data_IF_353273991749
#
_entry.id   IF_353273991749
#
_cell.length_a   1.000
_cell.length_b   1.000
_cell.length_c   1.000
_cell.angle_alpha   90.00
_cell.angle_beta   90.00
_cell.angle_gamma   90.00
#
_symmetry.space_group_name_H-M   'P 1'
#
loop_
_entity.id
_entity.type
_entity.pdbx_description
1 polymer ?
#
# COMPACT_ATOMS: atom_id res chain seq x y z
N UNK A 1 28.77 -31.28 -5.07
CA UNK A 1 28.41 -31.96 -3.69
C UNK A 1 27.69 -30.63 -3.01
N UNK A 2 26.04 -31.40 -3.25
CA UNK A 2 24.90 -30.46 -2.13
C UNK A 2 25.67 -30.03 -0.60
N UNK A 3 25.99 -28.78 -0.27
CA UNK A 3 26.52 -27.97 0.82
C UNK A 3 25.01 -28.69 1.79
N UNK A 4 25.72 -29.61 3.03
CA UNK A 4 24.25 -29.81 3.80
C UNK A 4 24.11 -28.61 4.35
N UNK A 5 22.21 -28.62 4.33
CA UNK A 5 22.13 -27.47 4.94
C UNK A 5 21.54 -28.08 6.77
N UNK A 6 22.14 -26.92 7.34
CA UNK A 6 21.87 -27.47 8.92
C UNK A 6 20.80 -26.96 9.66
N UNK A 7 19.90 -27.85 11.03
CA UNK A 7 19.08 -27.24 11.54
C UNK A 7 19.84 -26.39 12.81
N UNK A 8 19.34 -25.12 12.68
CA UNK A 8 20.17 -24.39 14.22
C UNK A 8 18.73 -23.77 14.76
N UNK A 9 18.91 -23.53 15.87
CA UNK A 9 17.87 -22.64 16.48
C UNK A 9 18.25 -21.18 16.87
N UNK A 10 17.01 -20.22 16.68
CA UNK A 10 16.88 -18.63 16.79
C UNK A 10 17.98 -18.26 17.55
N UNK A 11 18.11 -18.99 18.91
CA UNK A 11 19.52 -18.62 19.60
C UNK A 11 21.03 -18.60 19.62
N UNK A 12 21.11 -19.40 18.36
CA UNK A 12 22.22 -19.82 17.48
C UNK A 12 22.37 -18.86 16.59
N UNK A 13 21.51 -18.59 16.24
CA UNK A 13 21.64 -17.49 14.69
C UNK A 13 21.82 -16.10 15.74
N UNK A 14 21.89 -15.63 16.83
CA UNK A 14 21.70 -14.07 17.25
C UNK A 14 21.29 -14.12 18.43
N UNK A 15 21.52 -12.94 18.88
CA UNK A 15 21.11 -12.64 20.30
C UNK A 15 19.47 -12.08 20.35
N UNK A 16 18.50 -12.54 21.18
CA UNK A 16 16.84 -12.84 20.92
C UNK A 16 16.69 -11.39 22.00
N UNK A 17 16.03 -10.33 21.55
CA UNK A 17 15.58 -9.55 22.45
C UNK A 17 14.17 -9.19 22.06
N UNK A 18 13.52 -9.24 23.51
CA UNK A 18 12.35 -8.40 23.43
C UNK A 18 11.93 -7.55 23.64
N UNK A 19 11.09 -6.29 22.99
CA UNK A 19 11.34 -4.97 23.15
C UNK A 19 10.41 -5.03 24.65
N UNK A 20 10.52 -3.40 25.05
CA UNK A 20 10.20 -3.11 26.11
C UNK A 20 9.63 -1.66 25.75
N UNK A 21 8.82 -0.87 26.45
CA UNK A 21 7.88 0.08 26.22
C UNK A 21 8.53 1.02 27.32
N UNK A 22 9.16 2.36 26.77
CA UNK A 22 9.15 3.20 28.48
C UNK A 22 7.81 3.70 29.15
N UNK A 23 8.09 4.33 30.31
CA UNK A 23 6.66 4.39 31.08
C UNK A 23 6.33 5.64 30.32
N UNK A 24 4.69 5.49 30.00
CA UNK A 24 3.95 6.25 28.30
C UNK A 24 3.20 7.81 29.49
N UNK A 25 3.50 7.33 31.09
CA UNK A 25 3.00 8.45 31.90
C UNK A 25 4.28 9.59 31.79
N UNK A 26 5.57 9.57 31.02
CA UNK A 26 6.28 10.99 31.44
C UNK A 26 6.61 11.02 29.68
N UNK A 27 6.02 12.20 29.26
CA UNK A 27 6.12 12.94 28.24
C UNK A 27 7.04 12.93 27.67
N UNK A 28 8.35 13.16 28.38
CA UNK A 28 10.02 13.50 27.94
C UNK A 28 10.31 12.01 27.56
N UNK A 29 10.05 10.96 27.53
CA UNK A 29 10.68 9.59 26.77
C UNK A 29 10.14 9.44 25.42
N UNK A 30 9.34 10.95 24.96
CA UNK A 30 8.88 10.21 23.87
C UNK A 30 9.33 11.69 22.72
N UNK A 31 9.20 11.97 21.45
CA UNK A 31 9.25 12.91 20.52
C UNK A 31 10.99 13.19 20.03
N UNK A 32 11.77 12.27 20.36
CA UNK A 32 13.20 12.35 20.70
C UNK A 32 13.68 11.94 18.71
N UNK A 33 15.13 11.44 18.56
CA UNK A 33 15.20 10.70 17.05
C UNK A 33 15.43 9.32 17.22
N UNK A 34 14.77 8.50 18.20
CA UNK A 34 15.43 6.91 18.49
C UNK A 34 13.81 6.51 17.43
N UNK A 35 13.84 5.75 16.50
CA UNK A 35 12.94 4.85 16.14
C UNK A 35 12.26 3.99 17.12
N UNK A 36 11.03 4.23 17.55
CA UNK A 36 10.32 3.15 18.20
C UNK A 36 9.55 2.14 18.03
N UNK A 37 9.52 1.40 17.30
CA UNK A 37 9.04 0.50 16.34
C UNK A 37 7.83 -0.35 17.34
N UNK A 38 6.57 -0.58 16.67
CA UNK A 38 5.37 -1.30 17.11
C UNK A 38 4.44 -2.14 16.35
N UNK A 39 3.80 -3.27 16.18
CA UNK A 39 3.09 -3.60 15.36
C UNK A 39 2.14 -2.68 14.92
N UNK A 40 1.60 -1.56 14.90
CA UNK A 40 0.76 -0.41 14.54
C UNK A 40 1.64 0.33 13.56
N UNK A 41 2.96 0.03 13.06
CA UNK A 41 3.68 1.12 12.48
C UNK A 41 3.56 0.05 10.91
N UNK A 42 4.04 0.02 9.93
CA UNK A 42 4.13 -0.39 8.70
C UNK A 42 5.05 -1.35 8.81
N UNK A 43 4.44 -2.47 9.29
CA UNK A 43 5.47 -3.57 8.82
C UNK A 43 5.36 -4.43 7.35
N UNK A 44 4.97 -3.55 6.46
CA UNK A 44 4.47 -4.66 5.45
C UNK A 44 5.85 -4.02 3.59
N UNK A 45 7.43 -3.29 4.45
CA UNK A 45 8.07 -3.18 4.01
C UNK A 45 9.10 -3.72 4.52
N UNK A 46 10.00 -4.06 3.39
CA UNK A 46 11.11 -4.95 4.60
C UNK A 46 11.88 -3.68 5.33
N UNK A 47 12.41 -2.67 5.37
CA UNK A 47 13.21 -1.95 5.89
C UNK A 47 12.27 -1.26 6.67
N UNK A 48 12.28 -0.91 7.72
CA UNK A 48 11.34 0.44 8.72
C UNK A 48 12.65 1.13 8.53
N UNK A 49 12.14 2.10 8.10
CA UNK A 49 12.57 4.16 7.98
C UNK A 49 12.21 4.67 9.33
N UNK A 50 10.73 4.59 9.08
CA UNK A 50 10.18 5.59 10.21
C UNK A 50 9.19 5.13 10.84
N UNK A 51 8.74 5.41 12.13
CA UNK A 51 7.98 4.86 12.89
C UNK A 51 6.80 5.86 13.54
N UNK A 52 5.59 5.58 14.00
CA UNK A 52 4.70 6.89 14.60
C UNK A 52 5.22 7.62 15.71
N UNK A 53 6.22 6.90 16.31
CA UNK A 53 6.65 7.18 17.49
C UNK A 53 8.12 7.31 17.79
N UNK A 54 8.78 8.00 18.12
CA UNK A 54 10.17 8.14 18.50
C UNK A 54 10.67 8.45 19.89
N UNK A 55 11.69 7.61 20.45
CA UNK A 55 12.15 7.74 22.23
C UNK A 55 13.18 9.09 22.01
N UNK A 56 13.31 9.55 23.08
CA UNK A 56 14.16 10.55 23.58
C UNK A 56 15.35 9.65 24.12
N UNK A 57 16.62 10.45 24.18
CA UNK A 57 17.81 9.60 25.13
C UNK A 57 17.45 9.36 26.27
N UNK A 58 16.26 10.26 26.93
CA UNK A 58 15.39 9.90 28.55
C UNK A 58 14.86 8.37 28.33
N UNK A 59 13.86 8.27 27.16
CA UNK A 59 13.45 7.11 26.74
C UNK A 59 14.01 5.93 26.50
N UNK A 60 14.93 6.07 25.93
CA UNK A 60 15.99 4.97 25.32
C UNK A 60 16.92 4.22 26.74
N UNK A 61 17.23 5.43 27.96
CA UNK A 61 17.60 5.10 29.43
C UNK A 61 16.98 4.19 30.31
N UNK A 62 15.37 4.00 30.08
CA UNK A 62 14.52 3.39 30.84
C UNK A 62 14.55 1.62 29.97
N UNK A 63 14.74 1.79 28.70
CA UNK A 63 14.94 0.81 27.91
C UNK A 63 16.22 0.22 27.46
N UNK A 64 17.39 1.17 27.48
CA UNK A 64 18.47 0.43 26.55
C UNK A 64 19.02 -0.49 26.25
N UNK A 65 18.48 -1.67 27.31
CA UNK A 65 18.92 -2.82 27.47
C UNK A 65 17.81 -3.45 25.98
N UNK A 66 17.13 -3.26 25.42
CA UNK A 66 16.61 -3.25 23.82
C UNK A 66 16.51 -2.53 22.88
N UNK A 67 18.24 -2.00 22.52
CA UNK A 67 18.03 -1.29 21.72
C UNK A 67 19.06 -2.01 20.52
N UNK A 68 18.49 -2.12 19.71
CA UNK A 68 18.65 -2.57 18.28
C UNK A 68 19.54 -2.20 17.74
N UNK A 69 20.15 -2.40 16.75
CA UNK A 69 21.36 -1.98 15.93
C UNK A 69 20.65 -1.83 14.22
N UNK A 70 21.40 -1.32 13.57
CA UNK A 70 21.17 -1.82 12.20
C UNK A 70 20.88 -3.10 11.29
N UNK A 71 20.03 -3.44 11.05
CA UNK A 71 19.65 -4.97 9.99
C UNK A 71 19.38 -5.70 11.40
N UNK A 72 19.27 -5.52 12.39
CA UNK A 72 18.19 -6.44 13.23
C UNK A 72 16.87 -6.96 12.75
N UNK A 73 16.77 -8.08 12.92
CA UNK A 73 15.43 -8.59 12.41
C UNK A 73 14.36 -8.93 13.29
N UNK A 74 13.10 -7.86 13.29
CA UNK A 74 12.07 -7.53 13.87
C UNK A 74 10.92 -8.17 13.73
N UNK A 75 10.45 -9.32 14.72
CA UNK A 75 8.89 -10.12 14.47
C UNK A 75 8.09 -9.90 15.01
N UNK A 76 6.99 -10.02 14.84
CA UNK A 76 5.97 -9.54 15.00
C UNK A 76 5.29 -10.36 15.80
N UNK A 77 4.85 -10.51 17.36
CA UNK A 77 4.94 -12.06 18.04
C UNK A 77 3.20 -11.83 18.65
N UNK A 78 1.97 -10.94 18.63
CA UNK A 78 1.07 -10.99 19.07
C UNK A 78 0.19 -10.26 18.36
N UNK A 79 -1.36 -10.67 18.57
CA UNK A 79 -2.17 -10.07 17.89
C UNK A 79 -2.24 -10.56 16.18
N UNK A 80 -3.11 -9.59 15.76
CA UNK A 80 -3.73 -9.80 14.36
C UNK A 80 -2.49 -9.81 13.24
N UNK A 81 -1.40 -9.37 13.62
CA UNK A 81 -0.09 -8.88 12.89
C UNK A 81 1.23 -9.90 12.89
N UNK A 82 0.68 -10.87 14.30
CA UNK A 82 1.69 -11.85 14.56
C UNK A 82 2.27 -12.26 13.38
N UNK A 83 4.18 -12.35 13.12
CA UNK A 83 4.31 -12.69 12.00
C UNK A 83 4.99 -11.77 10.58
N UNK A 84 4.49 -10.89 10.80
CA UNK A 84 5.13 -9.66 10.23
C UNK A 84 6.63 -9.46 10.47
N UNK A 85 7.72 -9.50 9.48
CA UNK A 85 8.71 -9.38 10.16
C UNK A 85 9.17 -8.04 8.92
N UNK A 86 10.40 -7.41 9.64
CA UNK A 86 11.25 -6.30 9.72
C UNK A 86 12.59 -5.96 9.67
N UNK A 87 13.54 -5.15 8.84
CA UNK A 87 14.53 -4.83 9.28
C UNK A 87 14.86 -3.58 9.83
N UNK A 88 15.53 -3.19 10.83
CA UNK A 88 16.02 -2.13 11.56
C UNK A 88 16.78 -0.94 10.43
N UNK A 89 16.72 0.12 10.45
CA UNK A 89 17.32 0.99 9.10
C UNK A 89 18.71 1.70 9.83
N UNK A 90 18.20 1.67 11.44
CA UNK A 90 19.32 2.04 12.23
C UNK A 90 18.90 1.68 13.81
N UNK A 91 20.06 2.28 14.87
CA UNK A 91 19.45 2.40 16.26
C UNK A 91 18.35 2.19 16.65
N UNK A 92 17.14 1.20 17.11
CA UNK A 92 16.04 0.96 17.21
C UNK A 92 15.24 0.52 18.29
N UNK A 93 14.39 0.97 18.94
CA UNK A 93 13.81 0.01 20.06
C UNK A 93 12.39 -0.71 19.84
N UNK A 94 11.87 -1.41 19.97
CA UNK A 94 10.88 -2.27 20.02
C UNK A 94 9.89 -1.88 21.29
N UNK A 95 8.77 -2.07 21.30
CA UNK A 95 7.52 -2.70 22.25
C UNK A 95 7.72 -4.17 22.52
N UNK A 96 6.95 -4.21 23.77
CA UNK A 96 7.25 -6.29 24.16
C UNK A 96 6.25 -6.73 23.12
N UNK A 97 5.80 -6.41 22.23
CA UNK A 97 5.00 -7.61 21.32
C UNK A 97 5.85 -7.91 19.87
N UNK A 98 7.15 -7.49 20.22
CA UNK A 98 8.11 -7.67 18.90
C UNK A 98 9.34 -8.34 19.72
N UNK A 99 9.85 -9.38 19.08
CA UNK A 99 10.44 -10.24 19.30
C UNK A 99 12.11 -10.27 18.31
N UNK A 100 12.77 -10.01 18.22
CA UNK A 100 14.09 -8.90 17.32
C UNK A 100 15.31 -10.13 17.60
N UNK A 101 16.03 -10.36 16.77
CA UNK A 101 17.07 -11.31 15.96
C UNK A 101 18.54 -10.07 16.09
N UNK A 102 19.38 -9.89 16.86
CA UNK A 102 20.36 -9.75 15.92
C UNK A 102 21.43 -10.58 16.15
N UNK A 103 21.84 -10.74 14.34
CA UNK A 103 22.00 -11.63 13.96
C UNK A 103 23.15 -11.53 13.97
N UNK A 104 24.52 -12.75 14.05
CA UNK A 104 25.75 -12.79 14.38
C UNK A 104 26.46 -12.94 13.06
N UNK A 105 27.89 -12.71 12.95
CA UNK A 105 28.87 -12.90 11.55
C UNK A 105 28.69 -14.03 11.28
N UNK A 106 28.14 -15.12 11.86
CA UNK A 106 27.91 -16.38 11.04
C UNK A 106 27.03 -16.58 10.15
N UNK A 107 26.15 -15.73 10.00
CA UNK A 107 24.49 -15.96 9.24
C UNK A 107 24.53 -14.45 8.63
N UNK A 108 23.87 -15.01 7.46
CA UNK A 108 23.37 -13.26 6.63
C UNK A 108 21.94 -12.45 7.35
N UNK A 109 21.79 -11.15 7.60
CA UNK A 109 20.87 -10.72 8.44
C UNK A 109 19.58 -11.17 7.12
N UNK A 110 20.15 -10.89 5.72
CA UNK A 110 18.48 -10.72 4.86
C UNK A 110 18.62 -12.28 4.92
N UNK A 111 18.63 -13.54 4.34
CA UNK A 111 18.86 -14.46 4.63
C UNK A 111 17.48 -14.74 6.02
N UNK A 112 18.36 -14.47 7.20
CA UNK A 112 17.36 -14.43 7.99
C UNK A 112 16.12 -13.91 8.14
N UNK A 113 16.02 -13.09 8.02
CA UNK A 113 14.65 -11.57 7.42
C UNK A 113 14.09 -12.76 6.59
N UNK A 114 14.38 -13.56 5.14
CA UNK A 114 13.60 -14.02 4.31
C UNK A 114 13.31 -15.44 5.14
N UNK A 115 13.93 -16.29 5.35
CA UNK A 115 13.62 -16.84 6.51
C UNK A 115 12.42 -16.54 7.43
N UNK A 116 12.34 -15.90 8.46
CA UNK A 116 11.72 -15.24 9.09
C UNK A 116 10.06 -14.92 8.74
N UNK A 117 10.06 -14.12 7.21
CA UNK A 117 8.78 -14.50 6.81
C UNK A 117 8.01 -15.70 6.61
N UNK A 118 8.62 -16.65 6.08
CA UNK A 118 8.24 -17.87 5.99
C UNK A 118 7.96 -18.77 7.39
N UNK A 119 8.50 -18.42 8.48
CA UNK A 119 8.44 -18.51 10.14
C UNK A 119 7.48 -18.04 10.49
N UNK A 120 7.12 -16.65 9.61
CA UNK A 120 6.29 -15.65 10.51
C UNK A 120 4.69 -16.21 9.73
N UNK A 121 4.52 -16.81 8.41
CA UNK A 121 3.46 -16.77 8.14
C UNK A 121 3.38 -18.54 8.26
N UNK A 122 4.15 -18.97 8.57
CA UNK A 122 3.39 -20.58 9.41
C UNK A 122 3.15 -20.19 11.18
N UNK A 123 3.45 -19.48 11.94
CA UNK A 123 3.22 -19.05 12.74
C UNK A 123 1.92 -18.32 13.42
N UNK A 124 1.29 -17.56 11.95
CA UNK A 124 0.13 -17.02 11.58
C UNK A 124 -0.96 -17.98 11.36
N UNK A 125 -0.71 -18.52 10.69
CA UNK A 125 -1.37 -19.99 10.27
C UNK A 125 -2.17 -20.54 11.34
N UNK A 126 -0.80 -21.36 12.25
CA UNK A 126 -1.04 -21.87 13.53
C UNK A 126 -2.16 -21.14 14.67
N UNK A 127 -2.06 -19.50 14.53
CA UNK A 127 -2.50 -19.05 15.54
C UNK A 127 -4.03 -18.79 15.11
N UNK A 128 -4.22 -19.08 14.07
CA UNK A 128 -6.02 -18.85 13.50
C UNK A 128 -6.98 -19.99 13.80
N UNK A 129 -5.88 -21.27 14.19
CA UNK A 129 -6.43 -22.64 15.21
C UNK A 129 -6.72 -22.17 16.29
N UNK A 130 -6.35 -21.37 16.74
CA UNK A 130 -6.41 -21.73 18.23
C UNK A 130 -7.64 -20.01 18.81
N UNK A 131 -8.34 -20.86 19.66
CA UNK A 131 -9.33 -19.81 20.57
C UNK A 131 -9.04 -18.46 21.17
N UNK A 132 -7.44 -18.31 21.39
CA UNK A 132 -7.37 -17.84 22.26
C UNK A 132 -5.95 -16.75 21.71
N UNK A 133 -5.92 -15.61 21.66
CA UNK A 133 -4.90 -14.55 21.05
C UNK A 133 -3.18 -15.12 21.22
N UNK A 134 -3.24 -15.54 19.86
CA UNK A 134 -1.57 -15.82 20.15
C UNK A 134 -0.75 -15.35 20.11
N UNK A 135 0.33 -15.92 21.53
CA UNK A 135 1.53 -14.89 21.74
C UNK A 135 2.39 -16.07 21.68
N UNK A 136 3.88 -15.55 20.96
CA UNK A 136 4.86 -16.15 21.04
C UNK A 136 6.14 -15.70 21.73
N UNK A 137 5.91 -15.96 23.09
CA UNK A 137 6.93 -15.66 24.31
C UNK A 137 8.46 -15.96 23.61
N UNK A 138 9.17 -15.13 23.96
CA UNK A 138 10.69 -15.16 23.93
C UNK A 138 11.03 -16.54 24.04
N UNK A 139 10.87 -17.69 24.79
CA UNK A 139 11.68 -18.75 25.09
C UNK A 139 11.20 -19.78 23.80
N UNK A 140 9.71 -19.66 23.40
CA UNK A 140 9.30 -20.16 22.36
C UNK A 140 9.95 -19.97 21.06
N UNK A 141 10.00 -18.42 21.02
CA UNK A 141 10.75 -17.90 19.43
C UNK A 141 12.07 -18.40 19.63
N UNK A 142 13.03 -18.25 20.53
CA UNK A 142 14.22 -18.88 20.75
C UNK A 142 14.67 -20.19 20.67
N UNK A 143 13.91 -21.15 20.38
CA UNK A 143 13.32 -22.41 20.26
C UNK A 143 13.68 -23.12 18.78
N UNK A 144 12.82 -22.01 18.39
CA UNK A 144 12.02 -22.50 16.61
C UNK A 144 13.49 -22.83 16.00
N UNK A 145 13.60 -23.66 15.82
CA UNK A 145 14.46 -24.64 14.44
C UNK A 145 14.55 -24.34 13.05
N UNK A 146 15.09 -23.05 12.28
CA UNK A 146 15.45 -22.77 10.56
C UNK A 146 16.84 -23.91 10.17
N UNK A 147 15.75 -24.38 9.00
CA UNK A 147 17.32 -24.75 8.25
C UNK A 147 18.04 -23.92 7.02
N UNK A 148 19.35 -24.19 7.47
CA UNK A 148 20.15 -22.53 7.01
C UNK A 148 21.28 -23.21 6.05
N UNK A 149 21.47 -22.73 4.68
CA UNK A 149 23.27 -23.36 4.13
C UNK A 149 24.33 -22.49 4.53
N UNK A 150 25.18 -23.11 4.10
CA UNK A 150 26.47 -22.56 4.45
C UNK A 150 26.14 -20.80 3.90
N UNK A 151 27.17 -19.80 4.89
CA UNK A 151 26.86 -18.53 4.49
C UNK A 151 27.11 -18.12 3.22
N UNK A 152 27.86 -18.72 2.46
CA UNK A 152 27.69 -18.12 1.39
C UNK A 152 27.05 -18.21 -0.02
N UNK A 153 25.89 -19.62 0.24
CA UNK A 153 24.74 -20.01 0.00
C UNK A 153 23.36 -19.14 0.47
N UNK A 154 23.54 -18.44 1.66
CA UNK A 154 23.05 -17.89 2.16
C UNK A 154 23.06 -16.45 1.77
N UNK A 155 23.97 -15.88 1.32
CA UNK A 155 24.27 -14.50 0.74
C UNK A 155 23.89 -14.69 -0.82
N UNK A 156 23.71 -15.52 -1.88
CA UNK A 156 23.42 -15.69 -2.82
C UNK A 156 22.26 -15.85 -3.17
N UNK A 157 21.26 -16.58 -1.95
CA UNK A 157 19.61 -16.75 -1.55
C UNK A 157 19.47 -15.32 -1.68
N UNK A 158 19.77 -14.54 -0.02
CA UNK A 158 19.27 -13.44 -0.15
C UNK A 158 19.27 -12.41 -0.93
N UNK A 159 20.68 -12.45 -1.82
CA UNK A 159 21.16 -11.09 -3.16
C UNK A 159 19.85 -11.49 -3.92
N UNK A 160 19.28 -12.60 -4.45
CA UNK A 160 18.43 -12.65 -5.53
C UNK A 160 16.98 -12.08 -5.18
N UNK A 161 16.97 -12.29 -3.90
CA UNK A 161 15.34 -11.77 -3.26
C UNK A 161 15.24 -10.16 -2.98
N UNK A 162 16.27 -10.03 -2.38
CA UNK A 162 16.53 -8.34 -2.07
C UNK A 162 16.92 -7.38 -3.26
N UNK A 163 17.31 -7.83 -4.88
CA UNK A 163 17.27 -7.09 -5.65
C UNK A 163 16.07 -7.40 -6.44
N UNK A 164 15.04 -8.27 -6.31
CA UNK A 164 13.49 -7.69 -6.68
C UNK A 164 12.66 -6.85 -5.54
N UNK A 165 13.22 -7.20 -4.06
CA UNK A 165 12.73 -6.17 -3.47
C UNK A 165 13.34 -4.50 -3.45
N UNK A 166 14.83 -4.51 -3.66
CA UNK A 166 15.40 -3.33 -3.87
C UNK A 166 14.36 -3.00 -5.55
N UNK A 167 14.39 -3.08 -6.30
CA UNK A 167 13.52 -3.43 -7.61
C UNK A 167 11.97 -2.81 -7.02
N UNK A 168 11.03 -3.44 -6.46
CA UNK A 168 9.90 -3.40 -6.00
C UNK A 168 9.98 -1.24 -5.49
N UNK A 169 10.57 -1.23 -4.11
CA UNK A 169 10.87 -0.29 -3.59
C UNK A 169 11.44 0.99 -4.46
N UNK A 170 12.30 1.07 -5.31
CA UNK A 170 12.66 1.64 -6.49
C UNK A 170 11.20 2.09 -7.55
N UNK A 171 10.45 1.31 -7.49
CA UNK A 171 8.92 1.66 -8.57
C UNK A 171 8.36 2.34 -7.71
N UNK A 172 7.96 1.99 -6.16
CA UNK A 172 7.29 3.02 -5.33
C UNK A 172 7.32 4.10 -5.28
N UNK A 173 9.15 4.33 -5.01
CA UNK A 173 9.18 5.44 -5.09
C UNK A 173 9.56 6.86 -6.68
N UNK A 174 9.80 5.84 -7.19
CA UNK A 174 9.48 6.19 -8.89
C UNK A 174 7.82 7.06 -8.94
N UNK A 175 6.92 6.26 -8.56
CA UNK A 175 5.56 6.36 -8.36
C UNK A 175 4.86 7.45 -7.47
N UNK A 176 5.67 7.50 -6.43
CA UNK A 176 5.57 8.70 -5.68
C UNK A 176 5.59 10.07 -6.12
N UNK A 177 6.93 9.94 -6.56
CA UNK A 177 7.32 11.11 -7.21
C UNK A 177 6.72 11.82 -8.39
N UNK A 178 6.51 11.10 -9.45
CA UNK A 178 5.89 11.11 -10.45
C UNK A 178 4.46 11.75 -9.92
N UNK A 179 3.67 11.08 -8.56
CA UNK A 179 2.62 11.13 -9.09
C UNK A 179 2.45 12.86 -7.90
N UNK A 180 3.86 13.87 -7.19
CA UNK A 180 3.78 14.73 -6.82
C UNK A 180 3.99 15.22 -7.68
N UNK A 181 4.88 15.05 -8.70
CA UNK A 181 5.15 15.82 -10.26
C UNK A 181 3.22 15.70 -10.75
N UNK A 182 2.50 15.21 -10.72
CA UNK A 182 1.36 15.25 -11.10
C UNK A 182 0.67 16.20 -11.05
N UNK A 183 0.52 16.09 -9.26
CA UNK A 183 -0.26 17.18 -8.50
C UNK A 183 0.38 18.60 -8.57
N UNK A 184 2.20 18.88 -8.74
CA UNK A 184 2.74 20.25 -8.80
C UNK A 184 1.87 21.22 -10.27
N UNK A 185 1.59 20.14 -11.37
CA UNK A 185 1.54 20.88 -12.47
C UNK A 185 -0.26 20.94 -12.57
N UNK A 186 -0.83 20.09 -11.91
CA UNK A 186 -2.02 20.41 -11.66
C UNK A 186 -2.58 21.67 -10.72
N UNK A 187 -1.94 22.03 -10.00
CA UNK A 187 -1.65 22.85 -8.59
C UNK A 187 -1.30 24.12 -9.73
N UNK A 188 -0.10 24.62 -10.52
CA UNK A 188 0.50 25.34 -11.22
C UNK A 188 -0.61 25.67 -12.07
N UNK A 189 -1.12 25.04 -12.87
CA UNK A 189 -2.09 25.19 -14.02
C UNK A 189 -3.53 25.55 -13.76
N UNK A 190 -4.16 25.00 -12.81
CA UNK A 190 -5.64 24.64 -12.42
C UNK A 190 -6.32 24.80 -10.96
N UNK A 191 -4.98 25.34 -10.07
CA UNK A 191 -5.52 26.00 -8.95
C UNK A 191 -5.00 27.77 -8.67
N UNK A 192 -4.03 28.10 -8.83
CA UNK A 192 -3.12 28.56 -8.94
C UNK A 192 -2.87 29.49 -10.24
N UNK A 193 -3.37 28.77 -11.27
CA UNK A 193 -4.06 29.62 -12.71
C UNK A 193 -2.61 30.33 -13.24
N UNK A 194 -1.28 29.76 -13.04
CA UNK A 194 0.06 31.29 -12.95
C UNK A 194 -0.21 31.54 -14.74
N UNK A 195 0.24 29.97 -15.20
CA UNK A 195 0.00 30.43 -17.03
C UNK A 195 -0.66 31.44 -17.23
N UNK A 196 -1.81 31.66 -16.82
CA UNK A 196 -3.08 32.22 -17.21
C UNK A 196 -3.52 33.57 -16.91
N UNK A 197 -2.97 34.04 -15.61
CA UNK A 197 -3.27 35.40 -15.02
C UNK A 197 -2.24 36.56 -15.60
N UNK A 198 -1.10 35.83 -16.30
CA UNK A 198 -0.37 37.10 -16.92
C UNK A 198 -0.78 37.84 -17.91
N UNK A 199 -1.53 39.05 -17.99
CA UNK A 199 -2.24 39.43 -18.96
C UNK A 199 -3.46 40.25 -18.50
N UNK A 200 -4.14 39.76 -17.20
CA UNK A 200 -5.46 40.52 -16.59
C UNK A 200 -7.05 40.02 -17.45
N UNK A 201 -6.62 38.97 -18.30
CA UNK A 201 -7.57 38.33 -18.80
C UNK A 201 -8.43 36.96 -18.11
N UNK A 202 -9.32 37.31 -17.13
CA UNK A 202 -10.25 36.91 -16.24
C UNK A 202 -11.44 37.11 -15.74
N UNK A 203 -12.44 36.22 -15.74
CA UNK A 203 -13.93 36.60 -15.53
C UNK A 203 -14.30 36.13 -14.04
N UNK A 204 -15.63 36.69 -13.95
CA UNK A 204 -15.96 36.54 -12.67
C UNK A 204 -16.68 35.16 -12.95
N UNK A 205 -17.15 33.93 -12.04
CA UNK A 205 -17.80 32.76 -11.92
C UNK A 205 -18.26 32.77 -10.88
N UNK A 206 -19.44 31.36 -11.06
CA UNK A 206 -20.05 30.84 -9.78
C UNK A 206 -18.90 30.86 -8.25
N UNK A 207 -17.43 30.11 -8.80
CA UNK A 207 -16.31 29.94 -8.39
C UNK A 207 -15.21 31.04 -7.93
N UNK A 208 -15.61 31.64 -8.43
CA UNK A 208 -14.35 33.33 -7.98
C UNK A 208 -13.92 33.52 -9.66
N UNK A 209 -12.62 34.39 -9.52
CA UNK A 209 -11.95 34.69 -10.52
C UNK A 209 -11.50 33.65 -11.29
N UNK A 210 -11.24 33.07 -12.55
CA UNK A 210 -11.60 32.00 -13.59
C UNK A 210 -10.80 32.60 -15.00
N UNK A 211 -9.68 32.03 -15.41
CA UNK A 211 -9.15 32.71 -16.87
C UNK A 211 -10.10 32.95 -17.76
N UNK A 212 -10.36 33.66 -18.77
CA UNK A 212 -10.71 33.67 -20.01
C UNK A 212 -10.75 32.58 -20.53
N UNK A 213 -12.44 32.49 -21.09
CA UNK A 213 -12.58 31.29 -22.17
C UNK A 213 -12.53 29.97 -21.36
N UNK A 214 -12.53 29.87 -20.09
CA UNK A 214 -13.02 29.03 -19.28
C UNK A 214 -13.96 28.99 -18.75
N UNK A 215 -14.67 27.52 -18.40
CA UNK A 215 -16.22 27.69 -18.03
C UNK A 215 -15.92 26.87 -16.69
N UNK A 216 -17.15 26.75 -15.99
CA UNK A 216 -17.61 26.20 -14.72
C UNK A 216 -18.81 24.84 -15.36
N UNK A 217 -18.42 23.87 -15.28
CA UNK A 217 -19.73 22.65 -14.95
C UNK A 217 -19.75 21.73 -13.99
N UNK A 218 -20.63 21.23 -13.74
CA UNK A 218 -20.92 20.23 -13.03
C UNK A 218 -19.70 19.14 -13.70
N UNK A 219 -19.80 17.95 -12.26
CA UNK A 219 -18.92 16.65 -12.75
C UNK A 219 -19.59 16.17 -13.55
N UNK A 220 -21.25 15.79 -13.71
CA UNK A 220 -22.05 15.33 -14.69
C UNK A 220 -22.28 16.02 -16.07
N UNK A 221 -22.34 17.41 -16.14
CA UNK A 221 -21.73 17.52 -17.42
C UNK A 221 -20.64 17.93 -18.22
N UNK A 222 -19.58 17.17 -17.25
CA UNK A 222 -18.40 17.07 -17.40
C UNK A 222 -18.02 15.92 -18.08
N UNK A 223 -18.23 14.50 -17.58
CA UNK A 223 -18.20 13.10 -17.92
C UNK A 223 -19.02 12.48 -18.76
N UNK A 224 -18.66 11.51 -19.56
CA UNK A 224 -19.55 11.08 -20.44
C UNK A 224 -20.50 10.18 -19.65
N UNK A 225 -20.30 9.81 -19.16
CA UNK A 225 -21.49 8.79 -18.14
C UNK A 225 -20.77 8.50 -16.46
N UNK A 226 -21.78 8.72 -15.45
CA UNK A 226 -21.25 7.73 -14.07
C UNK A 226 -22.65 6.79 -13.92
N UNK A 227 -22.05 5.80 -13.41
CA UNK A 227 -22.27 4.77 -13.08
C UNK A 227 -22.37 4.08 -11.32
N UNK A 228 -23.64 3.77 -10.65
CA UNK A 228 -23.21 2.88 -9.01
C UNK A 228 -22.64 2.32 -9.69
N UNK A 229 -22.22 0.86 -8.21
CA UNK A 229 -21.94 -0.40 -8.38
C UNK A 229 -23.31 -0.89 -8.14
N UNK A 230 -23.07 -2.53 -7.62
CA UNK A 230 -24.02 -3.44 -7.38
C UNK A 230 -23.27 -4.76 -6.83
N UNK A 231 -24.22 -5.52 -5.89
CA UNK A 231 -23.61 -6.30 -5.24
C UNK A 231 -24.36 -7.68 -5.99
N UNK A 232 -23.76 -8.97 -6.23
CA UNK A 232 -24.37 -10.35 -6.87
C UNK A 232 -24.95 -10.79 -5.68
N UNK A 233 -26.31 -11.30 -5.50
CA UNK A 233 -26.50 -11.83 -3.81
C UNK A 233 -25.60 -13.01 -3.52
N UNK A 234 -25.00 -12.37 -2.26
CA UNK A 234 -23.61 -13.25 -2.10
C UNK A 234 -24.28 -14.90 -1.57
N UNK A 235 -25.26 -15.35 -0.97
CA UNK A 235 -25.94 -16.69 -1.11
C UNK A 235 -25.81 -17.50 -2.52
N UNK A 236 -25.73 -16.87 -3.03
CA UNK A 236 -25.53 -17.63 -4.51
C UNK A 236 -24.54 -17.72 -5.28
N UNK A 237 -24.06 -18.91 -4.97
CA UNK A 237 -22.39 -19.32 -5.18
C UNK A 237 -22.27 -19.27 -6.47
N UNK A 238 -23.22 -19.91 -7.57
CA UNK A 238 -23.09 -19.78 -9.27
C UNK A 238 -22.50 -18.28 -9.53
N UNK A 239 -22.78 -16.97 -8.72
CA UNK A 239 -22.84 -15.77 -9.02
C UNK A 239 -21.10 -15.28 -8.44
N UNK A 240 -20.74 -15.94 -7.70
CA UNK A 240 -19.08 -16.14 -6.89
C UNK A 240 -17.93 -16.68 -8.11
N UNK A 241 -18.28 -18.37 -7.71
CA UNK A 241 -17.45 -19.71 -7.31
C UNK A 241 -17.01 -19.21 -9.19
N UNK A 242 -15.39 -19.30 -9.00
CA UNK A 242 -14.66 -19.53 -10.11
C UNK A 242 -14.86 -18.46 -11.34
N UNK A 243 -15.80 -17.20 -10.46
CA UNK A 243 -15.46 -15.88 -11.34
C UNK A 243 -14.25 -15.49 -11.75
N UNK A 244 -14.59 -14.63 -13.01
CA UNK A 244 -13.84 -13.79 -14.14
C UNK A 244 -13.61 -12.87 -14.02
N UNK A 245 -15.12 -11.80 -13.87
CA UNK A 245 -14.75 -10.71 -13.65
C UNK A 245 -14.32 -9.80 -12.20
N UNK A 246 -13.85 -9.13 -12.36
CA UNK A 246 -13.45 -7.93 -11.35
C UNK A 246 -14.54 -7.58 -10.60
N UNK A 247 -14.73 -7.79 -9.53
CA UNK A 247 -15.29 -7.09 -8.42
C UNK A 247 -14.72 -6.45 -7.10
N UNK A 248 -14.69 -5.21 -7.60
CA UNK A 248 -14.27 -3.73 -6.30
C UNK A 248 -14.86 -3.94 -5.27
N UNK A 249 -14.30 -3.46 -3.74
CA UNK A 249 -15.38 -3.38 -2.74
C UNK A 249 -14.42 -1.76 -2.35
N UNK A 250 -15.28 -1.17 -1.64
CA UNK A 250 -14.38 0.03 -0.86
C UNK A 250 -13.38 0.20 -0.17
N UNK A 251 -12.99 -1.02 0.34
CA UNK A 251 -12.16 -1.29 0.83
C UNK A 251 -10.47 -1.34 -0.07
N UNK A 252 -10.77 -1.39 -0.87
CA UNK A 252 -9.93 -1.94 -2.12
C UNK A 252 -9.52 -0.44 -2.91
N UNK A 253 -10.12 0.60 -2.56
CA UNK A 253 -9.96 2.16 -2.91
C UNK A 253 -9.35 3.22 -1.90
N UNK A 254 -8.15 3.17 -2.33
CA UNK A 254 -7.26 4.01 -1.49
C UNK A 254 -6.69 5.32 -2.01
N UNK A 255 -6.99 6.00 -3.15
CA UNK A 255 -6.57 6.84 -3.62
C UNK A 255 -5.28 6.38 -5.14
N UNK A 256 -5.27 5.09 -5.24
CA UNK A 256 -4.67 4.29 -5.98
C UNK A 256 -4.77 4.18 -7.32
N UNK A 257 -4.08 3.38 -8.33
CA UNK A 257 -4.10 2.74 -9.70
C UNK A 257 -4.75 1.44 -9.00
N UNK A 258 -5.48 1.05 -9.83
CA UNK A 258 -6.45 -0.30 -9.38
C UNK A 258 -6.11 -1.49 -10.47
N UNK A 259 -5.23 -2.09 -10.09
CA UNK A 259 -4.77 -2.92 -11.51
C UNK A 259 -5.27 -4.54 -11.35
N UNK A 260 -5.80 -4.54 -10.35
CA UNK A 260 -6.55 -5.80 -9.67
C UNK A 260 -7.82 -6.01 -8.63
N UNK A 261 -8.16 -7.06 -8.39
CA UNK A 261 -9.52 -7.52 -7.74
C UNK A 261 -8.77 -8.47 -7.14
N UNK A 262 -9.40 -8.17 -5.50
CA UNK A 262 -9.27 -9.54 -4.55
C UNK A 262 -11.09 -10.78 -4.80
N UNK A 263 -11.84 -9.78 -5.01
CA UNK A 263 -13.02 -10.36 -5.94
C UNK A 263 -12.89 -10.59 -7.24
N UNK A 264 -14.07 -11.65 -7.10
CA UNK A 264 -14.66 -12.16 -9.23
C UNK A 264 -16.13 -12.29 -9.05
N UNK A 265 -16.55 -11.94 -10.14
CA UNK A 265 -18.12 -12.16 -10.44
C UNK A 265 -18.20 -13.28 -11.61
N UNK A 266 -18.83 -14.10 -11.80
CA UNK A 266 -19.29 -14.65 -12.93
C UNK A 266 -19.74 -14.09 -13.58
N UNK A 267 -19.99 -14.44 -15.10
CA UNK A 267 -20.76 -13.31 -16.38
C UNK A 267 -22.39 -13.81 -15.94
N UNK A 268 -23.08 -14.64 -15.45
CA UNK A 268 -23.55 -15.01 -14.39
C UNK A 268 -24.35 -14.28 -13.63
N UNK A 269 -23.75 -14.05 -12.71
CA UNK A 269 -23.66 -12.88 -11.64
C UNK A 269 -23.46 -11.63 -12.37
N UNK A 270 -22.87 -11.05 -13.04
CA UNK A 270 -22.79 -9.91 -13.86
C UNK A 270 -24.59 -9.70 -14.39
N UNK A 271 -24.51 -10.54 -15.22
CA UNK A 271 -25.92 -10.57 -15.60
C UNK A 271 -27.26 -10.34 -15.07
N UNK A 272 -27.77 -11.13 -14.15
CA UNK A 272 -28.31 -11.54 -13.31
C UNK A 272 -28.25 -10.14 -11.74
N UNK A 273 -27.30 -8.94 -11.74
CA UNK A 273 -27.48 -8.39 -10.75
C UNK A 273 -27.72 -6.90 -11.43
N UNK A 274 -27.54 -5.73 -10.35
CA UNK A 274 -27.51 -4.47 -10.64
C UNK A 274 -25.91 -3.64 -10.92
N UNK A 275 -24.81 -4.87 -10.60
CA UNK A 275 -23.18 -4.87 -11.49
C UNK A 275 -23.43 -4.05 -12.30
N UNK A 276 -22.57 -3.34 -12.72
CA UNK A 276 -21.74 -2.90 -14.29
C UNK A 276 -20.93 -2.85 -14.56
N UNK A 277 -20.50 -3.29 -15.30
CA UNK A 277 -19.17 -4.04 -15.91
C UNK A 277 -18.54 -1.75 -16.35
N UNK A 278 -17.34 -1.78 -15.40
CA UNK A 278 -16.73 -0.32 -15.86
C UNK A 278 -15.44 -0.06 -16.79
N UNK A 279 -15.61 0.40 -17.96
CA UNK A 279 -14.39 0.62 -18.88
C UNK A 279 -12.85 0.81 -18.03
N UNK A 280 -11.90 0.82 -18.49
CA UNK A 280 -10.91 1.10 -18.02
C UNK A 280 -10.37 2.41 -18.40
N UNK A 281 -9.46 3.09 -17.13
CA UNK A 281 -9.27 4.32 -16.77
C UNK A 281 -10.67 4.83 -16.54
N UNK A 282 -12.44 4.37 -15.89
CA UNK A 282 -13.08 4.71 -15.19
C UNK A 282 -12.61 5.59 -13.87
N UNK A 283 -12.82 6.44 -13.53
CA UNK A 283 -12.92 7.05 -11.98
C UNK A 283 -13.76 6.31 -11.23
N UNK A 284 -13.48 5.98 -10.05
CA UNK A 284 -14.34 5.01 -8.86
C UNK A 284 -14.35 5.87 -7.48
N UNK A 285 -15.05 6.15 -7.30
CA UNK A 285 -15.35 7.07 -5.58
C UNK A 285 -16.05 6.25 -4.89
N UNK A 286 -15.63 5.75 -3.30
CA UNK A 286 -16.14 5.28 -2.49
C UNK A 286 -17.30 6.75 -1.99
N UNK A 287 -18.31 5.73 -1.97
CA UNK A 287 -20.02 6.97 -1.14
C UNK A 287 -19.60 6.82 0.43
N UNK A 288 -19.17 5.96 0.92
CA UNK A 288 -19.77 5.59 2.35
C UNK A 288 -18.82 5.03 2.91
N UNK A 289 -18.72 4.69 4.26
CA UNK A 289 -17.92 4.05 4.63
C UNK A 289 -16.87 4.79 5.73
N UNK A 290 -16.47 4.76 7.45
CA UNK A 290 -15.67 5.35 7.90
C UNK A 290 -14.35 5.48 7.53
N UNK A 291 -13.41 6.38 7.15
CA UNK A 291 -12.25 6.36 7.15
C UNK A 291 -12.12 6.45 4.98
N UNK A 292 -13.46 5.52 4.40
CA UNK A 292 -13.28 5.64 3.26
C UNK A 292 -14.04 6.50 2.34
N UNK A 293 -14.82 7.24 2.57
CA UNK A 293 -15.37 8.08 1.95
C UNK A 293 -14.73 8.61 1.55
N UNK A 294 -15.28 8.86 0.13
CA UNK A 294 -14.51 10.40 -1.31
C UNK A 294 -13.28 10.02 -1.52
N UNK A 295 -12.62 8.49 -1.21
CA UNK A 295 -11.77 8.19 -1.52
C UNK A 295 -11.64 7.55 -2.76
N UNK A 296 -10.76 7.45 -3.73
CA UNK A 296 -11.06 7.48 -5.33
C UNK A 296 -9.97 6.59 -5.61
N UNK A 297 -10.13 5.40 -6.97
CA UNK A 297 -9.48 4.70 -7.62
C UNK A 297 -9.53 5.06 -9.31
N UNK A 298 -8.44 4.44 -9.73
CA UNK A 298 -8.19 4.91 -11.37
C UNK A 298 -8.18 3.53 -11.60
N UNK A 299 -9.38 3.24 -12.54
CA UNK A 299 -8.83 1.95 -12.67
C UNK A 299 -8.10 1.72 -14.33
N UNK A 300 -7.27 0.65 -13.81
CA UNK A 300 -6.29 0.07 -15.13
C UNK A 300 -6.84 -1.68 -15.59
N UNK A 301 -7.99 -1.96 -15.08
CA UNK A 301 -8.90 -2.96 -15.76
C UNK A 301 -10.12 -3.10 -15.88
N UNK A 302 -10.86 -3.66 -16.48
CA UNK A 302 -11.99 -3.76 -16.28
C UNK A 302 -12.44 -4.29 -15.55
N UNK A 303 -13.55 -3.26 -15.00
CA UNK A 303 -14.39 -4.16 -13.48
C UNK A 303 -15.08 -3.74 -13.40
N UNK A 304 -15.76 -4.46 -11.95
CA UNK A 304 -17.20 -4.16 -11.18
C UNK A 304 -16.83 -3.68 -10.14
N UNK A 305 -18.21 -2.75 -9.86
CA UNK A 305 -17.87 -2.23 -8.06
C UNK A 305 -19.16 -2.46 -7.29
N UNK A 306 -19.06 -2.60 -5.75
CA UNK A 306 -20.23 -2.75 -4.96
C UNK A 306 -20.86 -1.42 -5.41
N UNK A 307 -22.31 -1.22 -4.69
CA UNK A 307 -23.04 -0.62 -4.63
C UNK A 307 -22.57 0.91 -3.81
N UNK A 308 -21.83 0.80 -2.78
CA UNK A 308 -21.36 1.80 -2.37
C UNK A 308 -19.98 2.64 -3.16
N UNK A 309 -20.01 2.29 -4.49
CA UNK A 309 -19.08 2.93 -5.35
C UNK A 309 -19.79 3.94 -6.26
N UNK A 310 -19.45 4.99 -6.87
CA UNK A 310 -19.95 5.97 -7.84
C UNK A 310 -18.62 5.65 -8.85
N UNK A 311 -19.03 5.02 -10.00
CA UNK A 311 -18.13 5.28 -11.26
C UNK A 311 -18.23 6.39 -12.08
N UNK A 312 -17.06 7.16 -12.14
CA UNK A 312 -17.18 8.47 -13.23
C UNK A 312 -16.13 7.57 -14.84
N UNK A 313 -17.10 8.19 -15.77
CA UNK A 313 -16.47 8.23 -17.05
C UNK A 313 -16.30 8.76 -17.72
N UNK A 314 -14.79 8.81 -18.88
CA UNK A 314 -14.90 10.19 -19.43
C UNK A 314 -14.36 9.37 -20.72
N UNK A 315 -14.25 9.42 -22.03
CA UNK A 315 -14.24 8.66 -22.77
C UNK A 315 -12.87 9.20 -23.49
N UNK A 316 -12.08 10.41 -22.97
CA UNK A 316 -11.13 10.96 -23.36
C UNK A 316 -10.21 10.77 -21.83
N UNK A 317 -9.02 9.96 -21.98
CA UNK A 317 -7.81 9.86 -20.59
C UNK A 317 -7.52 11.13 -20.24
N UNK A 318 -7.39 12.27 -21.16
CA UNK A 318 -6.78 13.13 -20.34
C UNK A 318 -7.56 13.78 -19.72
N UNK A 319 -8.93 14.43 -20.28
CA UNK A 319 -10.08 14.35 -18.86
C UNK A 319 -10.80 13.69 -17.63
N UNK A 320 -10.33 12.62 -17.88
CA UNK A 320 -10.32 11.42 -16.69
C UNK A 320 -9.09 11.67 -15.80
N UNK A 321 -8.11 12.06 -16.37
CA UNK A 321 -6.67 13.08 -15.56
C UNK A 321 -6.88 13.66 -15.00
N UNK A 322 -7.59 14.93 -15.72
CA UNK A 322 -7.97 16.61 -15.45
C UNK A 322 -9.14 15.83 -14.39
N UNK A 323 -9.95 15.37 -14.44
CA UNK A 323 -10.80 14.99 -13.23
C UNK A 323 -10.64 14.48 -11.76
N UNK A 324 -9.61 13.20 -12.36
CA UNK A 324 -8.98 12.52 -11.28
C UNK A 324 -8.05 13.26 -10.06
N UNK A 325 -7.25 14.09 -10.75
CA UNK A 325 -6.47 15.13 -9.94
C UNK A 325 -7.50 16.56 -9.15
N UNK A 326 -8.73 16.85 -10.20
CA UNK A 326 -9.36 17.72 -9.15
C UNK A 326 -10.17 16.50 -8.17
N UNK A 327 -10.09 15.46 -8.16
CA UNK A 327 -11.36 14.84 -6.95
C UNK A 327 -10.26 14.86 -6.08
N UNK A 328 -8.90 14.44 -5.84
CA UNK A 328 -7.74 14.26 -5.33
C UNK A 328 -7.67 15.89 -4.53
N UNK A 329 -7.43 16.56 -5.09
CA UNK A 329 -7.18 18.28 -4.60
C UNK A 329 -8.50 18.44 -3.51
N UNK A 330 -9.67 18.13 -3.68
CA UNK A 330 -10.64 18.68 -3.34
C UNK A 330 -11.07 17.24 -2.43
N UNK A 331 -10.79 16.39 -1.98
CA UNK A 331 -10.99 14.92 -1.40
C UNK A 331 -11.79 15.58 -0.05
N UNK A 332 -11.20 16.40 0.97
CA UNK A 332 -11.23 16.97 2.03
C UNK A 332 -12.37 17.55 2.00
N UNK A 333 -12.82 18.33 1.46
CA UNK A 333 -13.92 18.69 0.90
C UNK A 333 -15.11 18.03 0.93
N UNK A 334 -14.53 16.95 -0.21
CA UNK A 334 -15.95 16.20 -0.44
C UNK A 334 -16.34 15.88 0.85
N UNK A 335 -15.14 15.14 1.48
CA UNK A 335 -15.35 14.16 2.98
C UNK A 335 -16.26 14.68 3.52
N UNK A 336 -16.09 16.25 4.13
CA UNK A 336 -16.85 17.01 4.75
C UNK A 336 -17.68 16.72 4.40
N UNK A 337 -18.48 16.97 2.98
CA UNK A 337 -19.79 16.98 2.54
C UNK A 337 -20.49 15.27 3.27
N UNK A 338 -19.97 14.45 3.23
CA UNK A 338 -20.58 13.09 3.42
C UNK A 338 -20.81 13.61 5.11
N UNK A 339 -20.19 14.16 6.23
CA UNK A 339 -20.09 14.58 7.65
C UNK A 339 -21.32 15.08 8.24
N UNK A 340 -21.85 16.17 7.10
CA UNK A 340 -22.92 16.90 7.34
C UNK A 340 -23.95 16.39 8.73
N UNK A 341 -24.49 17.26 9.50
CA UNK A 341 -25.87 16.56 10.05
C UNK A 341 -27.13 16.40 10.02
N UNK A 342 -27.04 16.21 8.51
CA UNK A 342 -28.18 16.18 7.58
C UNK A 342 -28.20 14.68 6.58
N UNK A 343 -26.70 14.51 6.36
CA UNK A 343 -26.21 13.40 5.06
C UNK A 343 -25.00 12.71 5.70
N UNK A 344 -25.15 11.42 6.21
CA UNK A 344 -24.02 10.72 6.35
C UNK A 344 -23.04 10.37 5.28
N UNK A 345 -23.54 10.26 4.45
CA UNK A 345 -23.05 9.33 2.76
C UNK A 345 -22.94 10.29 1.76
N UNK A 346 -22.03 10.24 1.03
CA UNK A 346 -21.90 10.69 -0.27
C UNK A 346 -23.28 10.28 -1.20
N UNK A 347 -24.00 10.75 -1.87
CA UNK A 347 -24.59 10.00 -2.99
C UNK A 347 -23.91 10.84 -4.68
N UNK A 348 -24.78 9.77 -5.51
CA UNK A 348 -24.11 9.66 -7.14
C UNK A 348 -24.90 11.54 -7.49
N UNK A 349 -25.98 11.47 -6.78
CA UNK A 349 -26.56 13.17 -6.95
C UNK A 349 -25.18 14.35 -6.85
N UNK A 350 -25.01 14.17 -5.18
CA UNK A 350 -24.04 15.09 -4.74
C UNK A 350 -22.81 14.98 -5.41
N UNK A 351 -22.38 14.07 -6.64
CA UNK A 351 -20.88 13.91 -6.57
C UNK A 351 -21.17 14.84 -8.37
N UNK A 352 -22.38 14.41 -8.94
CA UNK A 352 -23.02 14.85 -10.22
C UNK A 352 -22.85 16.15 -9.99
N UNK A 353 -23.37 17.24 -9.25
CA UNK A 353 -23.46 18.58 -8.56
C UNK A 353 -22.16 19.49 -8.48
N UNK A 354 -21.10 18.35 -7.94
CA UNK A 354 -19.83 19.47 -7.75
C UNK A 354 -19.26 20.23 -9.03
N UNK A 355 -19.22 21.42 -8.92
CA UNK A 355 -18.87 22.18 -10.01
C UNK A 355 -17.20 22.19 -9.97
N UNK A 356 -16.69 22.19 -11.07
CA UNK A 356 -15.45 22.43 -11.42
C UNK A 356 -14.86 23.28 -12.41
N UNK A 357 -13.69 24.32 -12.53
CA UNK A 357 -13.05 25.14 -13.72
C UNK A 357 -12.68 24.45 -14.63
N UNK A 358 -13.29 24.39 -16.02
CA UNK A 358 -12.76 23.49 -17.12
C UNK A 358 -12.25 24.46 -17.98
N UNK A 359 -11.12 24.29 -18.21
CA UNK A 359 -10.22 24.78 -19.32
C UNK A 359 -10.19 24.29 -20.35
N UNK A 360 -10.36 25.25 -21.89
CA UNK A 360 -10.26 24.42 -23.02
C UNK A 360 -9.68 23.29 -23.13
N UNK A 361 -9.91 22.26 -24.38
CA UNK A 361 -9.29 20.66 -23.68
C UNK A 361 -7.82 20.75 -24.51
N UNK A 362 -7.57 21.68 -25.38
CA UNK A 362 -6.15 21.72 -25.83
C UNK A 362 -5.06 21.74 -24.48
N UNK A 363 -5.42 22.32 -23.75
CA UNK A 363 -4.51 23.28 -22.51
C UNK A 363 -4.31 21.30 -21.76
N UNK A 364 -5.58 20.74 -21.68
CA UNK A 364 -5.41 19.47 -20.81
C UNK A 364 -4.56 18.56 -21.81
N UNK A 365 -4.93 18.46 -23.08
CA UNK A 365 -4.03 17.56 -23.74
C UNK A 365 -2.56 17.65 -23.79
N UNK A 366 -2.03 19.06 -23.58
CA UNK A 366 -0.94 19.59 -23.74
C UNK A 366 0.28 19.25 -22.37
N UNK A 367 -0.87 18.68 -21.53
CA UNK A 367 0.03 18.64 -20.07
C UNK A 367 0.29 16.91 -20.28
N UNK A 368 1.75 16.78 -19.41
CA UNK A 368 2.33 15.60 -19.54
C UNK A 368 1.12 14.23 -18.81
N UNK A 369 0.06 14.83 -18.43
CA UNK A 369 -0.72 14.01 -17.53
C UNK A 369 -0.83 12.27 -17.54
N UNK A 370 -1.21 11.98 -19.20
CA UNK A 370 -1.25 10.47 -19.88
C UNK A 370 0.50 10.00 -19.36
N UNK A 371 1.30 10.20 -20.17
CA UNK A 371 2.67 9.85 -20.20
C UNK A 371 2.65 9.64 -18.60
N UNK A 372 2.77 10.44 -17.59
CA UNK A 372 2.78 10.28 -16.00
C UNK A 372 2.28 8.80 -15.27
N UNK A 373 0.89 8.87 -15.72
CA UNK A 373 -0.06 7.90 -15.33
C UNK A 373 -0.11 7.03 -15.80
N UNK A 374 0.33 7.05 -17.21
CA UNK A 374 0.92 5.34 -17.98
C UNK A 374 2.35 4.92 -17.39
N UNK A 375 3.10 5.56 -17.40
CA UNK A 375 4.44 5.63 -16.57
C UNK A 375 3.95 4.65 -15.27
N UNK A 376 2.87 5.46 -14.10
CA UNK A 376 2.81 4.73 -12.95
C UNK A 376 2.18 3.52 -13.24
N UNK A 377 0.91 3.59 -13.22
CA UNK A 377 0.45 1.95 -13.96
C UNK A 377 1.30 1.25 -14.72
N UNK A 378 2.74 1.61 -15.59
CA UNK A 378 2.99 0.22 -15.85
C UNK A 378 4.20 -0.10 -14.80
N UNK A 379 4.54 1.14 -14.11
CA UNK A 379 5.50 0.45 -12.34
C UNK A 379 4.58 -0.41 -11.92
N UNK A 380 3.80 -0.61 -11.66
CA UNK A 380 2.61 -1.04 -10.79
C UNK A 380 2.11 -2.30 -11.34
N UNK A 381 2.07 -2.69 -13.02
CA UNK A 381 1.91 -4.09 -13.06
C UNK A 381 3.33 -4.43 -12.96
N UNK A 382 4.76 -3.98 -13.21
CA UNK A 382 6.14 -4.60 -12.99
C UNK A 382 6.00 -5.13 -11.29
N UNK A 383 5.51 -3.87 -10.48
CA UNK A 383 5.88 -4.47 -9.11
C UNK A 383 4.85 -5.93 -8.55
N UNK A 384 3.64 -5.96 -9.40
CA UNK A 384 3.00 -6.79 -9.27
C UNK A 384 3.30 -8.30 -9.95
N UNK A 385 4.04 -8.29 -10.88
CA UNK A 385 5.15 -9.43 -11.66
C UNK A 385 5.95 -9.49 -10.29
N UNK A 386 7.00 -8.56 -10.17
CA UNK A 386 7.72 -8.87 -9.20
C UNK A 386 7.60 -9.69 -8.08
N UNK A 387 6.29 -9.17 -7.63
CA UNK A 387 6.08 -9.35 -6.27
C UNK A 387 5.72 -11.16 -6.04
N UNK A 388 4.72 -11.43 -7.15
CA UNK A 388 4.67 -13.10 -7.57
C UNK A 388 5.76 -13.48 -7.55
N UNK A 389 6.61 -12.94 -8.53
CA UNK A 389 7.83 -13.60 -8.55
C UNK A 389 8.94 -13.97 -7.61
N UNK A 390 8.65 -13.16 -6.54
CA UNK A 390 9.50 -13.43 -5.29
C UNK A 390 8.84 -14.11 -4.91
N UNK A 391 7.38 -14.20 -4.29
CA UNK A 391 6.68 -15.02 -3.49
C UNK A 391 6.24 -16.67 -4.12
N UNK A 392 7.15 -16.74 -5.00
CA UNK A 392 7.01 -17.80 -5.58
C UNK A 392 8.47 -18.72 -5.56
N UNK A 393 9.52 -17.29 -5.88
CA UNK A 393 10.70 -18.16 -5.44
C UNK A 393 11.31 -18.37 -4.36
N UNK A 394 10.73 -17.15 -3.30
CA UNK A 394 11.12 -17.08 -1.63
C UNK A 394 10.92 -19.22 -1.53
N UNK A 395 10.04 -19.85 -1.35
CA UNK A 395 9.78 -20.82 -0.33
C UNK A 395 11.18 -21.74 -1.33
N UNK A 396 10.80 -21.63 -2.24
CA UNK A 396 11.78 -22.93 -3.19
C UNK A 396 13.32 -22.61 -2.90
N UNK A 397 13.56 -21.28 -2.74
CA UNK A 397 15.33 -20.90 -2.36
C UNK A 397 15.30 -21.52 -1.00
N UNK A 398 14.56 -21.01 -0.39
CA UNK A 398 14.65 -20.87 1.17
C UNK A 398 14.61 -22.69 2.01
N UNK A 399 14.28 -23.58 0.81
CA UNK A 399 13.95 -24.58 1.31
C UNK A 399 15.01 -25.76 0.22
N UNK A 400 15.88 -25.18 -0.33
CA UNK A 400 17.05 -25.25 -0.98
C UNK A 400 16.60 -26.22 -2.44
N UNK A 401 15.38 -26.26 -3.04
CA UNK A 401 14.88 -26.81 -4.13
C UNK A 401 15.50 -26.04 -5.33
N UNK A 402 16.23 -24.75 -5.16
CA UNK A 402 16.07 -24.46 -6.17
C UNK A 402 18.13 -23.91 -5.56
N UNK A 403 18.87 -24.80 -6.53
CA UNK A 403 20.02 -24.62 -6.23
C UNK A 403 20.65 -23.64 -6.62
N UNK A 404 21.48 -22.78 -5.80
CA UNK A 404 22.12 -21.47 -6.10
C UNK A 404 23.40 -21.26 -6.42
N UNK A 405 23.81 -22.63 -6.10
CA UNK A 405 25.44 -23.26 -5.88
C UNK A 405 26.19 -22.68 -7.35
N UNK A 406 26.07 -22.62 -8.47
CA UNK A 406 25.87 -22.34 -9.74
C UNK A 406 25.28 -21.40 -10.30
N UNK A 407 24.81 -20.60 -9.64
CA UNK A 407 24.52 -18.67 -9.84
C UNK A 407 26.19 -18.21 -9.79
N UNK A 408 26.70 -17.59 -10.59
CA UNK A 408 27.42 -15.95 -10.23
C UNK A 408 26.95 -15.06 -10.08
N UNK A 409 26.76 -14.92 -8.70
CA UNK A 409 26.62 -13.51 -8.30
C UNK A 409 27.65 -12.60 -8.65
N UNK A 410 28.24 -12.37 -9.66
CA UNK A 410 28.58 -11.28 -10.02
C UNK A 410 27.99 -9.77 -9.57
N UNK A 411 27.64 -8.93 -8.48
CA UNK A 411 26.76 -7.85 -8.05
C UNK A 411 27.95 -7.35 -7.71
#
# INVERSE_FOLDING_TARGET
MSLEWKEVRLDEVGKIITGKTPKTSIEDNYGGDIPFLTPSDNMNIKTINETKKTLTLKGLNEVKNCLLPKNSVCVSCIGSDLGKVVLTSENTVTNQQINSIIVNENFDYNFIYYMMILVGKQLNFMSKSSTAVPIINKSTFSKEIINVPPLDEQRKISSILSNIDAKIENLLRINKNLEELAKTIYRYHFIDFKPYLLGGYVEESSLGLIPKDWSVQSIEEFVDDMKNGGTPKRGESNYWDNGTVPWLKTGEINNNIIIKSEEHITELGLKNSSAKLLPINSIIMALYGKGTAARIGLLKLEATTNQACCAMICNDFNKTLFLYLFLLFNQKEIENLASGSVQQNLSKDLIANLELVVPPIEIIENLPFKEIYDKIANNYFEIEYLTNLRDTLLPKLMSGEIDVSKINCDL
#
